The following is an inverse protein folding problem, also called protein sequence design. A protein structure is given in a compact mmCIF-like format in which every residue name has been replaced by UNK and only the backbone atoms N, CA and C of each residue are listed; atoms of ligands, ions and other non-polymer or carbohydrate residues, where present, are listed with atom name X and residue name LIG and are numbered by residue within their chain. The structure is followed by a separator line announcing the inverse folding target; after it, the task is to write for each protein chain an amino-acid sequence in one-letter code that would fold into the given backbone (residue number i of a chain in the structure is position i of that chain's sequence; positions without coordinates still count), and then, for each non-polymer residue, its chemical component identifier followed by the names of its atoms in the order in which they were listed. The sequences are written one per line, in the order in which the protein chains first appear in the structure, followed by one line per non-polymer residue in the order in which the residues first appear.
data_IF_515300455670
#
_entry.id   IF_515300455670
#
_cell.length_a   1.000
_cell.length_b   1.000
_cell.length_c   1.000
_cell.angle_alpha   90.00
_cell.angle_beta   90.00
_cell.angle_gamma   90.00
#
_symmetry.space_group_name_H-M   'P 1'
#
loop_
_entity.id
_entity.type
_entity.pdbx_description
1 polymer ?
#
# COMPACT_ATOMS: atom_id res chain seq x y z
N UNK A 1 -11.83 -6.26 13.74
CA UNK A 1 -10.60 -6.49 14.53
C UNK A 1 -9.92 -4.65 14.25
N UNK A 2 -9.72 -4.28 15.56
CA UNK A 2 -9.34 -2.86 15.66
C UNK A 2 -7.54 -2.58 15.65
N UNK A 3 -7.43 -1.64 14.81
CA UNK A 3 -5.99 -0.95 15.41
C UNK A 3 -5.54 0.27 16.71
N UNK A 4 -4.77 -0.22 17.71
CA UNK A 4 -5.08 0.42 18.94
C UNK A 4 -4.35 1.84 18.87
N UNK A 5 -3.46 1.92 17.30
CA UNK A 5 -2.69 2.97 17.09
C UNK A 5 -3.62 4.08 16.40
N UNK A 6 -4.17 3.64 15.72
CA UNK A 6 -5.31 4.40 14.45
C UNK A 6 -6.56 4.53 14.77
N UNK A 7 -6.95 3.21 15.23
CA UNK A 7 -8.64 3.17 15.16
C UNK A 7 -8.98 2.40 14.44
N UNK A 8 -8.44 2.14 13.27
CA UNK A 8 -9.08 1.86 12.08
C UNK A 8 -9.81 0.06 12.19
N UNK A 9 -10.82 0.27 11.86
CA UNK A 9 -11.50 -1.28 11.99
C UNK A 9 -11.51 -2.10 10.76
N UNK A 10 -11.16 -3.00 10.87
CA UNK A 10 -10.87 -4.09 9.57
C UNK A 10 -11.74 -5.35 10.11
N UNK A 11 -12.78 -5.59 8.89
CA UNK A 11 -13.16 -7.48 8.84
C UNK A 11 -12.55 -8.64 9.42
N UNK A 12 -11.23 -8.74 8.86
CA UNK A 12 -10.60 -10.04 9.41
C UNK A 12 -9.43 -9.88 9.82
N UNK A 13 -8.75 -10.38 10.14
CA UNK A 13 -7.80 -10.49 11.18
C UNK A 13 -5.94 -10.23 10.14
N UNK A 14 -6.24 -10.46 9.08
CA UNK A 14 -5.09 -10.87 8.15
C UNK A 14 -4.98 -9.34 7.50
N UNK A 15 -6.10 -8.20 7.53
CA UNK A 15 -6.01 -7.29 7.43
C UNK A 15 -5.60 -6.36 8.32
N UNK A 16 -6.02 -6.46 9.70
CA UNK A 16 -5.28 -5.96 10.60
C UNK A 16 -3.98 -6.07 10.93
N UNK A 17 -3.12 -7.07 10.69
CA UNK A 17 -1.81 -7.44 10.67
C UNK A 17 -1.23 -6.98 9.47
N UNK A 18 -1.74 -6.71 8.20
CA UNK A 18 -1.16 -6.37 7.09
C UNK A 18 -1.11 -5.01 7.26
N UNK A 19 -2.21 -4.44 7.95
CA UNK A 19 -1.99 -2.57 8.30
C UNK A 19 -1.06 -2.04 9.12
N UNK A 20 -0.96 -3.48 10.26
CA UNK A 20 0.35 -2.69 11.47
C UNK A 20 1.52 -3.03 11.09
N UNK A 21 1.49 -3.76 10.23
CA UNK A 21 3.15 -3.84 9.74
C UNK A 21 3.76 -3.16 8.97
N UNK A 22 2.64 -2.72 7.75
CA UNK A 22 3.02 -2.27 6.54
C UNK A 22 2.40 -0.69 6.41
N UNK A 23 0.94 -0.20 6.78
CA UNK A 23 0.36 1.08 6.83
C UNK A 23 0.39 1.77 7.48
N UNK A 24 0.47 1.60 9.12
CA UNK A 24 -0.07 2.45 10.08
C UNK A 24 0.88 3.23 10.50
N UNK A 25 1.06 4.44 11.56
CA UNK A 25 1.95 5.51 11.60
C UNK A 25 3.25 5.47 11.29
N UNK A 26 3.79 4.65 11.29
CA UNK A 26 5.75 4.41 10.68
C UNK A 26 5.66 3.75 9.49
N UNK A 27 4.96 3.39 8.62
CA UNK A 27 4.46 2.68 7.45
C UNK A 27 5.33 3.30 6.00
N UNK A 28 6.60 3.08 6.34
CA UNK A 28 7.66 3.71 5.15
C UNK A 28 7.34 3.18 4.02
N UNK A 29 6.79 3.89 2.70
CA UNK A 29 6.41 3.17 1.72
C UNK A 29 8.11 2.45 1.13
N UNK A 30 7.84 1.48 0.99
CA UNK A 30 9.33 0.67 0.78
C UNK A 30 9.28 0.67 -1.03
N UNK A 31 8.09 0.78 -2.07
CA UNK A 31 8.08 0.81 -3.47
C UNK A 31 7.60 2.05 -3.64
N UNK A 32 8.36 2.33 -4.37
CA UNK A 32 7.98 3.71 -5.60
C UNK A 32 7.70 3.46 -7.02
N UNK A 33 6.69 4.56 -7.79
CA UNK A 33 6.75 4.31 -9.33
C UNK A 33 7.95 5.28 -10.19
N UNK A 34 8.16 4.02 -10.91
CA UNK A 34 9.36 4.71 -11.74
C UNK A 34 9.28 5.87 -12.47
N UNK A 35 7.34 6.17 -12.94
CA UNK A 35 7.21 7.36 -13.84
C UNK A 35 6.31 7.89 -12.94
N UNK A 36 6.14 8.61 -11.73
CA UNK A 36 5.72 9.20 -10.91
C UNK A 36 5.81 9.32 -9.75
N UNK A 37 5.50 10.14 -8.29
CA UNK A 37 6.13 10.67 -7.50
C UNK A 37 5.17 9.36 -6.33
N UNK A 38 4.21 8.62 -6.84
CA UNK A 38 3.73 7.71 -6.28
C UNK A 38 4.48 6.96 -5.71
N UNK A 39 3.80 6.61 -4.54
CA UNK A 39 4.76 5.44 -3.59
C UNK A 39 4.00 4.52 -2.56
N UNK A 40 4.06 3.46 -2.20
CA UNK A 40 3.47 2.18 -1.89
C UNK A 40 4.17 1.34 -0.75
N UNK A 41 3.54 0.97 0.30
CA UNK A 41 4.33 -0.05 1.04
C UNK A 41 4.11 -1.73 0.51
N UNK A 42 3.73 -1.73 -0.62
CA UNK A 42 3.17 -3.05 -1.07
C UNK A 42 3.44 -2.99 -2.63
N UNK A 43 3.97 -4.21 -3.02
CA UNK A 43 4.50 -3.66 -4.43
C UNK A 43 3.14 -4.21 -5.43
N UNK A 44 2.09 -4.96 -5.08
CA UNK A 44 1.05 -5.57 -5.41
C UNK A 44 0.30 -3.99 -5.99
N UNK A 45 0.22 -3.08 -5.00
CA UNK A 45 -0.25 -1.87 -5.36
C UNK A 45 0.55 -0.56 -5.89
N UNK A 46 1.69 -0.89 -6.27
CA UNK A 46 2.93 -0.02 -7.40
C UNK A 46 1.91 -0.76 -8.80
N UNK A 47 2.07 -2.35 -8.53
CA UNK A 47 2.15 -3.19 -10.23
C UNK A 47 0.97 -2.38 -10.68
N UNK A 48 -0.40 -2.21 -9.31
CA UNK A 48 -1.96 -2.03 -10.03
C UNK A 48 -1.81 -0.38 -10.69
N UNK A 49 -1.27 0.32 -9.80
CA UNK A 49 -0.98 1.72 -10.07
C UNK A 49 -0.16 1.66 -11.06
N UNK A 50 0.68 1.17 -12.05
CA UNK A 50 1.26 0.97 -13.16
C UNK A 50 0.12 0.87 -14.17
N UNK A 51 -0.47 -0.31 -13.62
CA UNK A 51 -1.16 -0.84 -14.96
C UNK A 51 -2.51 0.18 -15.46
N UNK A 52 -3.16 0.78 -14.26
CA UNK A 52 -4.18 1.84 -14.15
C UNK A 52 -3.66 3.26 -14.57
N UNK A 53 -3.00 3.91 -14.09
CA UNK A 53 -1.81 5.22 -14.41
C UNK A 53 -1.19 5.44 -15.50
N UNK A 54 -0.13 4.35 -15.74
CA UNK A 54 0.71 4.03 -16.94
C UNK A 54 0.49 3.00 -17.55
N UNK A 55 -0.45 2.90 -18.27
CA UNK A 55 -1.01 1.79 -19.22
C UNK A 55 0.04 1.89 -20.66
N UNK A 56 0.88 2.90 -20.88
CA UNK A 56 1.28 3.02 -21.71
C UNK A 56 2.82 3.01 -21.95
N UNK A 57 3.46 2.00 -20.79
CA UNK A 57 4.76 2.06 -20.93
C UNK A 57 5.51 1.10 -20.49
N UNK A 58 4.92 0.28 -22.11
CA UNK A 58 5.64 -1.13 -22.84
C UNK A 58 6.08 -0.97 -24.43
N UNK A 59 7.08 0.00 -24.38
CA UNK A 59 8.20 -0.02 -25.24
C UNK A 59 9.15 1.14 -24.89
#
# INVERSE_FOLDING_TARGET
FVCVDCGKAYAVHRSLWRHLKFECINAKPKFTCDACPYKSPHKWCIENHKKKHHSNVYN
#
